data_IF_534964167020
#
_entry.id   IF_534964167020
#
_cell.length_a   1.000
_cell.length_b   1.000
_cell.length_c   1.000
_cell.angle_alpha   90.00
_cell.angle_beta   90.00
_cell.angle_gamma   90.00
#
_symmetry.space_group_name_H-M   'P 1'
#
loop_
_entity.id
_entity.type
_entity.pdbx_description
1 polymer ?
#
# COMPACT_ATOMS: atom_id res chain seq x y z
N UNK A 1 -12.58 46.79 -35.75
CA UNK A 1 -13.54 47.31 -34.18
C UNK A 1 -14.66 46.52 -34.05
N UNK A 2 -15.53 45.80 -33.59
CA UNK A 2 -15.02 45.37 -32.74
C UNK A 2 -16.39 44.31 -32.27
N UNK A 3 -15.81 42.97 -31.36
CA UNK A 3 -16.02 42.37 -30.74
C UNK A 3 -17.63 41.90 -30.35
N UNK A 4 -17.74 40.32 -31.26
CA UNK A 4 -18.95 39.87 -30.38
C UNK A 4 -19.16 38.23 -31.44
N UNK A 5 -17.96 37.42 -31.22
CA UNK A 5 -18.32 35.95 -31.53
C UNK A 5 -16.92 35.68 -31.44
N UNK A 6 -16.72 34.53 -30.10
CA UNK A 6 -15.65 33.54 -29.53
C UNK A 6 -16.12 33.51 -28.59
N UNK A 7 -17.39 33.17 -27.99
CA UNK A 7 -17.58 31.88 -26.85
C UNK A 7 -17.04 30.61 -27.52
N UNK A 8 -17.01 30.16 -26.74
CA UNK A 8 -16.09 28.38 -26.56
C UNK A 8 -15.08 28.49 -28.01
N UNK A 9 -13.89 28.48 -27.12
CA UNK A 9 -12.90 27.66 -27.02
C UNK A 9 -12.08 27.56 -25.64
N UNK A 10 -11.52 26.11 -25.40
CA UNK A 10 -10.59 25.70 -24.90
C UNK A 10 -11.00 26.18 -22.65
N UNK A 11 -12.13 25.35 -22.07
CA UNK A 11 -12.11 24.72 -20.93
C UNK A 11 -11.44 23.24 -21.02
N UNK A 12 -10.94 22.79 -21.69
CA UNK A 12 -10.31 21.34 -21.86
C UNK A 12 -9.02 21.14 -20.84
N UNK A 13 -8.67 21.97 -19.57
CA UNK A 13 -7.94 21.34 -18.72
C UNK A 13 -7.79 20.57 -17.78
N UNK A 14 -8.48 19.55 -18.97
CA UNK A 14 -8.84 18.01 -17.89
C UNK A 14 -7.07 17.37 -16.87
N UNK A 15 -6.77 17.93 -16.09
CA UNK A 15 -6.07 17.51 -15.58
C UNK A 15 -5.74 15.50 -15.64
N UNK A 16 -4.83 15.35 -16.41
CA UNK A 16 -4.22 13.78 -16.87
C UNK A 16 -3.56 12.86 -15.86
N UNK A 17 -3.04 14.06 -14.47
CA UNK A 17 -2.43 13.58 -13.67
C UNK A 17 -3.22 12.72 -12.21
N UNK A 18 -4.73 13.40 -12.09
CA UNK A 18 -5.34 13.59 -11.63
C UNK A 18 -5.55 11.41 -11.12
N UNK A 19 -6.71 11.33 -12.43
CA UNK A 19 -7.00 9.70 -12.83
C UNK A 19 -5.68 9.17 -13.20
N UNK A 20 -4.47 9.24 -13.32
CA UNK A 20 -3.35 8.43 -13.26
C UNK A 20 -2.90 7.85 -12.25
N UNK A 21 -3.17 8.58 -11.14
CA UNK A 21 -2.54 8.74 -9.83
C UNK A 21 -3.32 7.69 -9.25
N UNK A 22 -4.75 8.34 -9.13
CA UNK A 22 -5.83 7.54 -8.50
C UNK A 22 -6.06 5.90 -9.09
N UNK A 23 -5.95 5.92 -10.26
CA UNK A 23 -6.13 4.54 -11.16
C UNK A 23 -4.76 3.47 -10.39
N UNK A 24 -3.68 4.05 -10.12
CA UNK A 24 -2.46 3.46 -9.66
C UNK A 24 -2.40 2.78 -8.12
N UNK A 25 -3.36 4.35 -7.42
CA UNK A 25 -3.50 3.76 -5.76
C UNK A 25 -4.47 2.52 -5.60
N UNK A 26 -5.55 2.50 -6.20
CA UNK A 26 -7.00 1.90 -6.20
C UNK A 26 -6.38 -0.06 -6.93
N UNK A 27 -5.90 0.05 -8.15
CA UNK A 27 -5.11 -1.21 -8.53
C UNK A 27 -4.15 -1.57 -7.51
N UNK A 28 -3.29 -0.98 -6.74
CA UNK A 28 -1.95 -1.47 -5.54
C UNK A 28 -2.83 -2.06 -4.47
N UNK A 29 -3.92 -1.24 -3.81
CA UNK A 29 -4.95 -1.37 -2.65
C UNK A 29 -5.66 -2.60 -2.74
N UNK A 30 -5.93 -3.06 -4.35
CA UNK A 30 -7.05 -4.19 -4.51
C UNK A 30 -5.57 -5.41 -4.35
N UNK A 31 -4.69 -5.30 -4.66
CA UNK A 31 -3.81 -6.36 -4.65
C UNK A 31 -2.64 -6.90 -2.81
N UNK A 32 -2.88 -5.58 -2.07
CA UNK A 32 -2.50 -5.58 -1.08
C UNK A 32 -3.63 -5.96 -0.26
N UNK A 33 -4.52 -6.07 -0.35
CA UNK A 33 -6.26 -6.82 0.51
C UNK A 33 -6.10 -8.21 -0.27
N UNK A 34 -5.58 -8.75 -1.42
CA UNK A 34 -6.31 -10.07 -1.27
C UNK A 34 -5.01 -10.64 -0.72
N UNK A 35 -3.74 -10.48 -0.84
CA UNK A 35 -2.64 -10.96 0.41
C UNK A 35 -3.22 -10.75 1.54
N UNK A 36 -3.26 -9.44 2.06
CA UNK A 36 -4.14 -9.70 3.42
C UNK A 36 -5.05 -10.27 3.92
N UNK A 37 -6.32 -11.03 3.41
CA UNK A 37 -6.90 -11.67 3.08
C UNK A 37 -6.30 -12.73 3.05
N UNK A 38 -5.34 -13.60 2.41
CA UNK A 38 -4.93 -14.62 1.95
C UNK A 38 -4.45 -14.70 3.39
N UNK A 39 -3.54 -13.88 4.15
CA UNK A 39 -3.25 -14.18 5.33
C UNK A 39 -3.63 -14.24 6.49
N UNK A 40 -4.83 -13.34 6.53
CA UNK A 40 -5.88 -13.47 7.57
C UNK A 40 -6.63 -14.81 7.86
N UNK A 41 -6.88 -15.39 6.86
CA UNK A 41 -7.64 -17.02 6.81
C UNK A 41 -8.85 -16.78 7.58
N UNK A 42 -9.95 -15.59 6.63
CA UNK A 42 -11.22 -15.20 7.20
C UNK A 42 -11.43 -14.65 8.44
N UNK A 43 -10.31 -13.92 9.03
CA UNK A 43 -10.23 -12.86 10.03
C UNK A 43 -9.92 -11.24 9.69
N UNK A 44 -10.77 -10.66 10.23
CA UNK A 44 -9.99 -8.81 10.03
C UNK A 44 -8.56 -8.57 10.60
N UNK A 45 -7.52 -9.47 10.75
CA UNK A 45 -6.17 -9.39 11.28
C UNK A 45 -5.16 -10.32 10.96
N UNK A 46 -4.38 -10.09 10.92
CA UNK A 46 -3.15 -11.32 11.04
C UNK A 46 -2.18 -11.42 12.34
N UNK A 47 -2.45 -12.21 12.83
CA UNK A 47 -1.26 -12.80 14.04
C UNK A 47 -0.01 -12.61 13.78
N UNK A 48 0.28 -11.48 14.70
CA UNK A 48 1.71 -10.98 14.69
C UNK A 48 2.54 -11.38 14.12
N UNK A 49 2.65 -12.74 15.63
CA UNK A 49 3.90 -14.26 15.25
C UNK A 49 3.77 -14.69 14.12
N UNK A 50 2.91 -14.88 13.12
CA UNK A 50 2.71 -15.66 12.25
C UNK A 50 2.94 -14.64 11.25
N UNK A 51 2.60 -13.17 11.15
CA UNK A 51 2.99 -12.25 9.70
C UNK A 51 4.69 -12.06 9.91
N UNK A 52 5.04 -12.03 11.24
CA UNK A 52 6.51 -12.14 11.45
C UNK A 52 7.59 -13.72 10.38
N UNK A 53 6.92 -14.60 10.85
CA UNK A 53 7.65 -16.25 9.87
C UNK A 53 7.24 -15.45 8.45
N UNK A 54 5.94 -15.05 8.00
CA UNK A 54 5.42 -14.70 6.60
C UNK A 54 6.55 -13.81 6.14
N UNK A 55 6.94 -12.42 6.90
CA UNK A 55 7.30 -12.13 6.40
C UNK A 55 9.08 -12.13 6.05
N UNK A 56 9.67 -13.02 6.58
CA UNK A 56 11.17 -13.88 7.43
C UNK A 56 10.85 -14.70 5.77
N UNK A 57 9.87 -15.38 4.93
CA UNK A 57 9.46 -16.35 4.22
C UNK A 57 9.53 -15.97 2.24
N UNK A 58 9.17 -14.11 2.47
CA UNK A 58 8.95 -13.54 1.68
C UNK A 58 10.53 -13.33 0.68
N UNK A 59 10.21 -13.20 -0.75
CA UNK A 59 12.08 -12.64 -1.09
C UNK A 59 12.39 -11.93 -1.03
N UNK A 60 13.74 -11.32 -0.36
CA UNK A 60 14.31 -9.73 0.03
C UNK A 60 15.12 -9.47 -0.87
N UNK A 61 15.02 -8.38 -1.55
CA UNK A 61 16.43 -8.11 -2.24
C UNK A 61 17.30 -7.31 -1.58
N UNK A 62 18.38 -8.14 -1.43
CA UNK A 62 19.51 -7.91 -0.44
C UNK A 62 19.71 -8.98 0.78
N UNK A 63 20.21 -8.74 1.79
CA UNK A 63 20.77 -9.22 3.08
C UNK A 63 18.71 -9.96 3.58
N UNK A 64 18.95 -10.58 3.96
CA UNK A 64 17.83 -11.20 4.37
C UNK A 64 17.48 -10.25 6.16
N UNK A 65 16.21 -10.12 6.82
CA UNK A 65 16.39 -9.32 7.62
C UNK A 65 16.37 -10.43 8.29
N UNK A 66 16.98 -10.35 9.95
CA UNK A 66 16.84 -11.61 11.12
C UNK A 66 15.36 -10.77 11.74
N UNK A 67 15.04 -12.11 12.46
CA UNK A 67 13.46 -12.33 13.14
C UNK A 67 13.37 -10.97 14.06
N UNK A 68 14.48 -10.67 14.23
CA UNK A 68 14.44 -9.43 15.73
C UNK A 68 14.46 -8.16 15.04
N UNK A 69 15.04 -7.81 13.83
CA UNK A 69 14.30 -6.56 12.99
C UNK A 69 13.18 -6.63 12.15
N UNK A 70 12.71 -7.96 11.84
CA UNK A 70 11.52 -7.91 11.36
C UNK A 70 10.85 -7.46 12.93
N UNK A 71 11.15 -8.26 14.09
CA UNK A 71 9.53 -7.75 15.22
C UNK A 71 10.01 -6.26 15.40
N UNK A 72 11.15 -5.57 15.01
CA UNK A 72 11.19 -4.56 15.66
C UNK A 72 10.43 -3.30 14.68
N UNK A 73 11.09 -3.59 13.54
CA UNK A 73 9.95 -2.62 12.69
C UNK A 73 8.22 -3.29 12.69
N UNK A 74 7.90 -4.46 13.21
CA UNK A 74 6.40 -4.56 13.26
C UNK A 74 6.12 -4.13 14.37
N UNK A 75 7.05 -3.84 15.40
CA UNK A 75 6.82 -3.26 17.11
C UNK A 75 6.78 -1.51 16.76
N UNK A 76 7.03 -1.28 15.78
CA UNK A 76 6.64 -0.11 15.24
C UNK A 76 5.41 0.68 14.64
N UNK A 77 4.95 -0.41 14.31
CA UNK A 77 3.53 0.74 13.32
C UNK A 77 2.39 -0.84 13.93
N UNK A 78 2.58 -1.80 14.59
CA UNK A 78 1.49 -2.98 15.29
C UNK A 78 2.53 -2.81 16.83
N UNK A 79 1.16 -2.28 17.82
CA UNK A 79 0.99 -2.18 19.22
C UNK A 79 1.10 -3.41 19.96
N UNK A 80 -0.09 -4.38 19.33
CA UNK A 80 -0.55 -5.52 19.92
C UNK A 80 0.16 -7.03 19.02
N UNK A 81 -1.08 -8.17 19.44
CA UNK A 81 -1.06 -9.05 18.73
C UNK A 81 -0.85 -9.25 17.61
N UNK A 82 -2.24 -8.69 17.15
CA UNK A 82 -3.05 -8.39 15.96
C UNK A 82 -3.28 -7.36 14.63
N UNK A 83 -2.25 -7.92 13.53
CA UNK A 83 -1.76 -7.27 12.30
C UNK A 83 -3.25 -6.67 12.18
N UNK A 84 -3.44 -5.26 11.65
CA UNK A 84 -4.60 -4.89 10.70
C UNK A 84 -4.25 -4.90 9.48
N UNK A 85 -5.37 -4.71 8.37
CA UNK A 85 -4.79 -4.16 7.21
C UNK A 85 -3.87 -2.83 6.95
N UNK A 86 -4.35 -1.77 7.82
CA UNK A 86 -3.04 -0.87 7.35
C UNK A 86 -2.10 -0.43 7.78
N UNK A 87 -1.88 -1.38 8.96
CA UNK A 87 -0.61 -1.77 9.83
C UNK A 87 0.45 -2.67 8.77
N UNK A 88 -0.65 -3.43 8.36
CA UNK A 88 0.35 -4.74 6.95
C UNK A 88 0.49 -3.78 6.09
N UNK A 89 -0.53 -2.92 5.61
CA UNK A 89 -0.16 -1.51 4.20
C UNK A 89 0.92 -0.84 4.32
N UNK A 90 1.68 -0.34 5.73
CA UNK A 90 2.75 0.05 5.95
C UNK A 90 3.82 -0.20 6.10
N UNK A 91 3.55 -1.63 6.77
CA UNK A 91 5.01 -2.22 6.26
C UNK A 91 5.58 -2.72 5.07
N UNK A 92 4.12 -3.30 4.47
CA UNK A 92 4.42 -3.51 2.71
C UNK A 92 5.02 -2.22 1.93
N UNK A 93 4.54 -1.31 2.28
CA UNK A 93 5.35 0.04 2.11
C UNK A 93 6.59 0.03 1.44
N UNK A 94 6.80 0.13 3.15
CA UNK A 94 8.19 0.39 3.61
C UNK A 94 8.89 -1.00 3.23
N UNK A 95 8.75 -1.82 2.61
CA UNK A 95 9.55 -2.89 1.95
C UNK A 95 9.77 -2.64 0.69
N UNK A 96 8.79 -2.27 -0.04
CA UNK A 96 9.57 -1.63 -1.49
C UNK A 96 9.85 0.01 -1.69
N UNK A 97 9.48 0.64 -1.06
CA UNK A 97 10.19 1.66 -0.71
C UNK A 97 11.85 1.85 -0.16
N UNK A 98 12.40 1.17 0.11
CA UNK A 98 14.11 0.96 0.19
C UNK A 98 14.96 0.55 -1.45
#
# INVERSE_FOLDING_TARGET
>A
MRISEWAANQRSGLNLSDATMEGKQKGFDSKLRKEFEKFAEGNDYIERSRFVKLYLSMEHFGLPPSEAQVNELVSRYCRGDKLKFNEFCIIMLRRVGM
#
